data_IF_933395014007
#
_entry.id   IF_933395014007
#
_cell.length_a   1.000
_cell.length_b   1.000
_cell.length_c   1.000
_cell.angle_alpha   90.00
_cell.angle_beta   90.00
_cell.angle_gamma   90.00
#
_symmetry.space_group_name_H-M   'P 1'
#
loop_
_entity.id
_entity.type
_entity.pdbx_description
1 polymer ?
#
# COMPACT_ATOMS: atom_id res chain seq x y z
N UNK A 1 45.58 -3.48 2.04
CA UNK A 1 45.67 -2.08 2.44
C UNK A 1 45.46 -1.14 1.34
N UNK A 2 44.36 -0.48 0.96
CA UNK A 2 42.88 -0.79 1.92
C UNK A 2 42.16 0.21 1.30
N UNK A 3 41.28 -0.67 0.72
CA UNK A 3 39.39 0.10 0.47
C UNK A 3 38.80 1.76 1.37
N UNK A 4 39.12 2.60 0.66
CA UNK A 4 38.84 3.84 1.10
C UNK A 4 38.63 4.79 0.06
N UNK A 5 37.33 4.80 -0.36
CA UNK A 5 36.45 6.21 0.65
C UNK A 5 35.17 5.37 -0.35
N UNK A 6 34.02 4.88 0.44
CA UNK A 6 32.90 5.19 0.43
C UNK A 6 32.31 5.75 1.62
N UNK A 7 31.59 6.87 1.30
CA UNK A 7 31.18 7.56 2.84
C UNK A 7 30.18 6.64 3.63
N UNK A 8 30.68 6.61 4.83
CA UNK A 8 29.73 6.04 5.85
C UNK A 8 28.76 7.10 6.26
N UNK A 9 27.46 6.30 6.04
CA UNK A 9 26.41 6.70 6.53
C UNK A 9 26.08 6.79 7.95
N UNK A 10 25.39 7.79 8.63
CA UNK A 10 25.30 7.50 9.82
C UNK A 10 24.18 6.30 9.87
N UNK A 11 24.47 5.10 10.67
CA UNK A 11 23.06 4.49 11.78
C UNK A 11 22.69 5.05 12.77
N UNK A 12 22.53 6.36 13.06
CA UNK A 12 21.85 6.82 14.35
C UNK A 12 20.24 7.23 13.91
N UNK A 13 19.63 6.74 14.51
CA UNK A 13 17.94 6.97 14.54
C UNK A 13 17.51 7.81 14.45
N UNK A 14 16.91 8.71 12.90
CA UNK A 14 16.34 9.26 13.13
C UNK A 14 15.16 8.65 13.63
N UNK A 15 14.51 9.76 14.90
CA UNK A 15 13.11 9.72 15.91
C UNK A 15 12.41 9.77 14.66
N UNK A 16 11.77 8.36 14.25
CA UNK A 16 10.29 8.91 12.85
C UNK A 16 9.15 9.66 13.82
N UNK A 17 9.38 10.42 14.81
CA UNK A 17 8.53 11.40 15.61
C UNK A 17 9.53 12.39 15.71
N UNK A 18 9.95 12.68 14.96
CA UNK A 18 10.58 14.52 14.11
C UNK A 18 10.02 14.36 12.94
N UNK A 19 10.12 13.19 11.96
CA UNK A 19 9.73 13.32 10.61
C UNK A 19 8.04 13.64 10.56
N UNK A 20 7.30 12.78 11.52
CA UNK A 20 5.89 12.51 11.51
C UNK A 20 5.44 12.88 12.91
N UNK A 21 5.13 14.08 13.12
CA UNK A 21 4.99 14.94 14.98
C UNK A 21 3.73 13.93 15.43
N UNK A 22 2.92 13.84 14.71
CA UNK A 22 0.95 13.65 14.86
C UNK A 22 1.14 11.87 15.13
N UNK A 23 2.11 10.99 14.90
CA UNK A 23 2.48 9.30 14.67
C UNK A 23 2.01 8.81 16.10
N UNK A 24 1.52 8.38 16.89
CA UNK A 24 1.80 7.30 18.21
C UNK A 24 2.77 6.44 18.00
N UNK A 25 3.21 5.63 18.55
CA UNK A 25 3.62 4.91 18.66
C UNK A 25 2.98 3.63 19.37
N UNK A 26 2.41 2.64 18.12
CA UNK A 26 0.95 1.77 18.45
C UNK A 26 0.90 0.32 18.87
N UNK A 27 0.06 -0.20 19.17
CA UNK A 27 1.14 -1.70 19.38
C UNK A 27 1.87 -2.16 19.01
N UNK A 28 2.91 -2.66 18.81
CA UNK A 28 4.09 -3.64 18.24
C UNK A 28 3.47 -4.75 17.57
N UNK A 29 2.27 -5.67 18.01
CA UNK A 29 1.35 -6.53 17.32
C UNK A 29 0.44 -6.08 16.33
N UNK A 30 0.73 -6.33 15.01
CA UNK A 30 -0.27 -5.91 14.45
C UNK A 30 -1.76 -6.47 14.20
N UNK A 31 -2.65 -6.52 14.12
CA UNK A 31 -4.20 -6.94 14.22
C UNK A 31 -4.62 -6.68 12.72
N UNK A 32 -5.94 -7.37 12.85
CA UNK A 32 -6.93 -7.29 12.03
C UNK A 32 -7.95 -6.91 12.41
N UNK A 33 -8.72 -5.73 11.71
CA UNK A 33 -9.84 -4.91 12.30
C UNK A 33 -11.00 -5.93 11.56
N UNK A 34 -11.86 -5.55 12.82
CA UNK A 34 -13.42 -6.10 12.26
C UNK A 34 -13.93 -5.39 10.71
N UNK A 35 -14.93 -6.15 10.19
CA UNK A 35 -15.75 -5.98 8.96
C UNK A 35 -16.81 -4.78 9.26
N UNK A 36 -16.57 -3.69 8.72
CA UNK A 36 -17.60 -2.61 8.46
C UNK A 36 -17.74 -1.86 7.71
N UNK A 37 -19.85 -1.40 7.01
CA UNK A 37 -19.66 -0.85 5.80
C UNK A 37 -18.60 0.61 6.04
N UNK A 38 -18.95 1.22 4.84
CA UNK A 38 -18.14 2.42 4.29
C UNK A 38 -19.44 2.91 4.82
N UNK A 39 -18.82 4.44 6.02
CA UNK A 39 -19.81 5.36 6.66
C UNK A 39 -20.30 6.52 5.55
N UNK A 40 -21.47 6.79 5.18
CA UNK A 40 -22.18 7.09 4.92
C UNK A 40 -22.54 8.72 5.11
N UNK A 41 -22.88 9.78 4.62
CA UNK A 41 -23.66 11.03 4.84
C UNK A 41 -25.21 10.48 4.89
N UNK A 42 -26.44 10.65 6.01
CA UNK A 42 -27.74 10.57 5.53
C UNK A 42 -28.64 11.10 4.69
N UNK A 43 -28.00 12.54 4.00
CA UNK A 43 -28.73 13.05 2.53
C UNK A 43 -27.81 12.85 1.76
N UNK A 44 -26.74 11.90 1.56
CA UNK A 44 -26.09 11.88 -0.07
C UNK A 44 -26.66 11.05 -0.92
N UNK A 45 -26.56 11.80 -2.19
CA UNK A 45 -27.54 11.68 -3.23
C UNK A 45 -26.67 10.38 -4.32
N UNK A 46 -25.43 10.34 -3.75
CA UNK A 46 -24.40 9.27 -3.91
C UNK A 46 -23.92 8.52 -3.42
N UNK A 47 -23.76 7.25 -4.33
CA UNK A 47 -23.54 5.81 -3.82
C UNK A 47 -21.92 5.22 -3.16
N UNK A 48 -21.13 6.77 -2.91
CA UNK A 48 -19.84 5.97 -2.95
C UNK A 48 -19.16 7.58 -1.73
N UNK A 49 -17.75 7.22 -1.07
CA UNK A 49 -17.21 8.16 -0.21
C UNK A 49 -16.76 8.87 -1.11
N UNK A 50 -16.81 10.61 -0.69
CA UNK A 50 -16.54 11.66 -1.17
C UNK A 50 -15.50 12.15 -0.43
N UNK A 51 -14.23 12.23 -0.35
CA UNK A 51 -12.97 13.07 0.75
C UNK A 51 -12.82 14.65 0.80
N UNK A 52 -13.14 14.32 -0.67
CA UNK A 52 -13.34 16.19 -0.98
C UNK A 52 -15.34 16.49 -0.88
N UNK A 53 -15.92 16.00 -0.29
CA UNK A 53 -17.07 16.56 -0.12
C UNK A 53 -16.93 16.78 1.59
N UNK A 54 -17.96 18.04 1.62
CA UNK A 54 -17.91 18.43 3.14
C UNK A 54 -18.22 17.88 4.38
N UNK A 55 -19.62 17.09 3.69
CA UNK A 55 -20.26 16.42 5.18
C UNK A 55 -19.58 14.96 5.12
N UNK A 56 -18.92 14.39 3.80
CA UNK A 56 -18.18 12.96 4.04
C UNK A 56 -16.72 13.57 5.02
N UNK A 57 -15.73 14.81 4.75
CA UNK A 57 -15.12 14.91 5.55
C UNK A 57 -15.23 14.98 7.21
N UNK A 58 -16.73 15.46 7.39
CA UNK A 58 -17.12 15.15 8.81
C UNK A 58 -16.93 14.34 9.34
N UNK A 59 -17.81 13.08 8.50
CA UNK A 59 -16.98 11.48 8.75
C UNK A 59 -15.78 11.36 8.98
N UNK A 60 -15.33 11.50 8.02
CA UNK A 60 -13.93 11.02 8.32
C UNK A 60 -13.06 11.63 9.43
N UNK A 61 -13.06 12.61 9.79
CA UNK A 61 -12.46 13.11 10.72
C UNK A 61 -12.82 13.01 12.37
N UNK A 62 -14.47 12.60 11.96
CA UNK A 62 -14.94 12.31 14.06
C UNK A 62 -13.72 11.53 14.00
N UNK A 63 -13.89 11.90 15.54
CA UNK A 63 -12.99 10.41 16.28
C UNK A 63 -13.95 9.30 16.36
N UNK A 64 -15.33 9.61 15.88
CA UNK A 64 -15.93 8.30 16.80
C UNK A 64 -16.16 7.51 15.14
N UNK A 65 -15.94 8.00 14.14
CA UNK A 65 -15.07 6.86 12.75
C UNK A 65 -14.22 5.49 13.38
N UNK A 66 -14.60 4.36 12.90
CA UNK A 66 -13.89 3.34 13.34
C UNK A 66 -12.66 3.38 12.22
N UNK A 67 -11.74 2.99 12.58
CA UNK A 67 -10.76 2.49 11.78
C UNK A 67 -11.66 1.24 10.81
N UNK A 68 -11.90 0.19 11.08
CA UNK A 68 -12.56 -0.40 10.28
C UNK A 68 -13.81 0.49 9.00
N UNK A 69 -13.88 1.03 9.73
CA UNK A 69 -14.87 2.15 8.62
C UNK A 69 -14.21 2.73 7.66
N UNK A 70 -12.95 3.52 8.09
CA UNK A 70 -12.04 3.85 7.41
C UNK A 70 -11.53 2.54 6.41
N UNK A 71 -10.80 1.92 6.61
CA UNK A 71 -10.93 0.50 6.15
C UNK A 71 -11.93 0.54 4.75
N UNK A 72 -13.32 0.81 5.32
CA UNK A 72 -14.31 0.20 4.27
C UNK A 72 -14.29 1.48 3.20
N UNK A 73 -14.01 2.77 3.42
CA UNK A 73 -13.77 3.59 2.07
C UNK A 73 -13.04 2.99 1.62
N UNK A 74 -11.57 3.07 1.96
CA UNK A 74 -10.89 2.51 1.08
C UNK A 74 -10.74 1.23 -0.11
N UNK A 75 -11.72 0.07 0.29
CA UNK A 75 -12.19 -0.70 -0.76
C UNK A 75 -12.44 -0.31 -1.90
N UNK A 76 -13.27 1.30 -1.77
CA UNK A 76 -14.24 1.87 -2.95
C UNK A 76 -13.38 2.15 -4.11
N UNK A 77 -13.29 1.44 -5.31
CA UNK A 77 -12.92 1.78 -6.64
C UNK A 77 -13.32 2.70 -7.05
N UNK A 78 -13.37 3.67 -6.58
CA UNK A 78 -13.57 5.58 -7.16
C UNK A 78 -12.64 6.50 -7.10
N UNK A 79 -12.58 6.97 -7.98
CA UNK A 79 -11.12 8.27 -8.06
C UNK A 79 -11.06 8.77 -7.06
N UNK A 80 -12.06 9.93 -6.46
CA UNK A 80 -12.15 10.77 -5.35
C UNK A 80 -11.40 10.00 -3.67
N UNK A 81 -11.64 8.47 -3.59
CA UNK A 81 -10.98 7.87 -2.82
C UNK A 81 -9.22 7.25 -3.00
N UNK A 82 -9.60 6.94 -4.40
CA UNK A 82 -7.76 6.31 -4.65
C UNK A 82 -6.90 7.84 -4.94
N UNK A 83 -7.47 8.94 -5.32
CA UNK A 83 -6.43 9.95 -5.18
C UNK A 83 -6.34 10.88 -3.81
N UNK A 84 -7.05 10.26 -2.83
CA UNK A 84 -6.83 10.65 -1.35
C UNK A 84 -6.29 9.64 -0.42
N UNK A 85 -5.55 8.66 -1.01
CA UNK A 85 -5.06 7.31 0.16
C UNK A 85 -4.84 8.01 0.84
N UNK A 86 -3.74 9.41 0.81
CA UNK A 86 -2.47 9.51 1.83
C UNK A 86 -4.03 10.32 3.04
N UNK A 87 -4.80 11.00 2.62
CA UNK A 87 -5.28 11.75 3.41
C UNK A 87 -6.44 10.53 4.45
N UNK A 88 -7.11 9.29 3.94
CA UNK A 88 -7.37 8.87 4.54
C UNK A 88 -6.11 7.67 5.34
N UNK A 89 -5.35 7.23 4.64
CA UNK A 89 -4.32 6.69 5.55
C UNK A 89 -3.35 7.12 6.64
N UNK A 90 -3.28 8.32 6.75
CA UNK A 90 -2.68 9.36 7.64
C UNK A 90 -3.73 9.36 9.06
N UNK A 91 -5.18 9.51 8.32
CA UNK A 91 -6.31 9.39 9.54
C UNK A 91 -5.83 8.29 10.47
N UNK A 92 -5.95 6.94 9.32
CA UNK A 92 -5.97 5.89 10.04
C UNK A 92 -4.59 5.66 11.17
N UNK A 93 -3.56 5.75 10.44
CA UNK A 93 -2.48 5.82 11.26
C UNK A 93 -2.27 6.96 12.50
N UNK A 94 -2.81 8.04 12.44
CA UNK A 94 -3.55 9.51 13.46
C UNK A 94 -4.12 8.26 14.92
N UNK A 95 -4.89 7.52 14.39
CA UNK A 95 -5.71 6.79 15.45
C UNK A 95 -4.43 5.28 16.08
N UNK A 96 -3.88 5.48 16.15
CA UNK A 96 -2.68 4.52 16.79
C UNK A 96 -2.55 3.36 15.78
N UNK A 97 -3.02 3.63 14.65
CA UNK A 97 -2.64 2.07 13.57
C UNK A 97 -1.39 1.66 13.60
N UNK A 98 -1.15 0.09 13.77
CA UNK A 98 0.56 0.04 13.21
C UNK A 98 -0.04 -0.06 11.31
N UNK A 99 0.92 0.25 10.76
CA UNK A 99 1.14 0.16 9.27
C UNK A 99 1.32 -1.24 8.52
N UNK A 100 1.27 -2.41 9.50
CA UNK A 100 0.86 -3.66 9.59
C UNK A 100 -0.28 -4.08 9.73
N UNK A 101 -1.16 -3.20 10.26
CA UNK A 101 -2.54 -3.68 10.44
C UNK A 101 -3.29 -4.31 9.22
N UNK A 102 -3.91 -4.82 9.37
CA UNK A 102 -5.21 -5.24 7.62
C UNK A 102 -6.70 -5.39 8.33
N UNK A 103 -7.28 -5.09 7.31
CA UNK A 103 -8.63 -5.12 7.06
C UNK A 103 -9.25 -6.40 7.02
N UNK A 104 -10.50 -6.08 7.69
CA UNK A 104 -10.87 -7.76 8.47
C UNK A 104 -11.75 -8.33 6.81
N UNK A 105 -12.10 -7.58 5.97
CA UNK A 105 -12.59 -7.90 5.17
C UNK A 105 -11.70 -8.77 4.07
N UNK A 106 -10.46 -8.17 3.53
CA UNK A 106 -9.68 -8.58 2.44
C UNK A 106 -8.12 -9.01 3.10
N UNK A 107 -8.06 -8.33 4.19
CA UNK A 107 -6.83 -8.80 4.55
C UNK A 107 -5.63 -7.97 4.49
N UNK A 108 -5.73 -6.69 3.40
CA UNK A 108 -5.05 -5.67 2.95
C UNK A 108 -4.40 -5.07 3.79
N UNK A 109 -3.40 -4.58 3.76
CA UNK A 109 -2.78 -3.52 4.81
C UNK A 109 -2.59 -2.07 3.85
N UNK A 110 -2.61 -0.92 4.42
CA UNK A 110 -2.41 0.48 4.05
C UNK A 110 -1.41 0.24 3.08
N UNK A 111 -0.08 -0.47 2.35
CA UNK A 111 0.59 -0.85 1.74
C UNK A 111 0.26 -0.88 0.34
N UNK A 112 -0.94 -1.98 0.83
CA UNK A 112 -1.82 -2.55 -0.60
C UNK A 112 -2.64 -1.66 -1.21
N UNK A 113 -3.57 -1.29 -0.22
CA UNK A 113 -4.21 -0.02 -0.77
C UNK A 113 -3.48 1.08 -1.39
N UNK A 114 -2.64 1.57 -1.08
CA UNK A 114 -1.48 2.43 -1.80
C UNK A 114 -1.14 1.98 -3.21
N UNK A 115 -1.11 0.62 -3.51
CA UNK A 115 -0.83 0.15 -4.95
C UNK A 115 -1.67 0.31 -5.92
N UNK A 116 -2.96 -0.16 -5.11
CA UNK A 116 -3.72 0.20 -6.01
C UNK A 116 -4.38 2.09 -6.34
N UNK A 117 -4.44 2.53 -5.40
CA UNK A 117 -3.81 4.14 -5.50
C UNK A 117 -3.37 4.54 -6.26
N UNK A 118 -2.18 4.02 -6.72
CA UNK A 118 -1.76 4.12 -7.94
C UNK A 118 -1.78 4.01 -9.52
N UNK A 119 -2.94 3.37 -9.53
CA UNK A 119 -3.18 3.01 -10.91
C UNK A 119 -4.01 4.35 -12.04
N UNK A 120 -3.12 4.53 -12.70
CA UNK A 120 -3.84 5.05 -14.12
C UNK A 120 -4.75 5.48 -13.78
N UNK A 121 -5.28 6.63 -14.47
CA UNK A 121 -6.99 7.27 -14.66
C UNK A 121 -7.80 6.92 -13.52
N UNK A 122 -7.47 6.68 -12.31
CA UNK A 122 -7.80 6.15 -11.23
C UNK A 122 -7.38 7.38 -9.62
N UNK A 123 -6.13 6.52 -9.65
CA UNK A 123 -6.16 7.56 -8.36
C UNK A 123 -4.18 8.48 -9.06
N UNK A 124 -3.99 8.64 -7.87
CA UNK A 124 -2.50 9.61 -8.26
C UNK A 124 -1.29 9.33 -7.29
N UNK A 125 -0.44 8.64 -8.66
CA UNK A 125 0.80 7.91 -8.61
C UNK A 125 1.37 8.66 -7.88
N UNK A 126 1.67 9.89 -7.69
CA UNK A 126 2.56 10.60 -7.13
C UNK A 126 2.53 10.67 -5.47
N UNK A 127 1.57 10.65 -5.21
CA UNK A 127 0.79 11.05 -3.89
C UNK A 127 0.66 9.52 -3.34
N UNK A 128 0.44 8.55 -4.08
CA UNK A 128 0.36 7.02 -3.47
C UNK A 128 1.77 6.34 -3.32
N UNK A 129 2.82 7.03 -4.36
CA UNK A 129 4.08 7.02 -4.18
C UNK A 129 4.74 7.39 -2.85
N UNK A 130 4.73 8.44 -2.64
CA UNK A 130 4.90 9.20 -1.27
C UNK A 130 4.67 8.83 -0.43
N UNK A 131 3.19 8.40 -0.14
CA UNK A 131 2.84 7.38 0.74
C UNK A 131 2.80 6.44 1.28
N UNK A 132 3.09 5.42 0.10
CA UNK A 132 4.50 4.18 0.03
C UNK A 132 5.62 4.35 0.62
N UNK A 133 6.08 5.85 0.34
CA UNK A 133 7.69 5.74 0.67
C UNK A 133 7.26 5.91 2.59
N UNK A 134 6.39 6.82 2.86
CA UNK A 134 6.43 6.95 4.29
C UNK A 134 5.76 6.08 5.04
N UNK A 135 5.00 4.85 4.43
CA UNK A 135 4.50 3.36 5.14
C UNK A 135 5.69 2.82 5.15
N UNK A 136 6.49 2.62 4.47
CA UNK A 136 8.09 1.73 4.45
C UNK A 136 8.88 2.19 5.43
N UNK A 137 9.05 3.64 5.54
CA UNK A 137 10.09 4.33 6.68
C UNK A 137 9.22 3.87 7.84
N UNK A 138 8.15 3.89 8.19
CA UNK A 138 7.21 3.74 9.46
C UNK A 138 7.53 1.59 9.82
N UNK A 139 7.96 1.22 8.96
CA UNK A 139 8.32 -0.30 9.19
C UNK A 139 7.06 -1.26 8.46
N UNK A 140 6.60 -0.99 7.48
CA UNK A 140 5.51 -1.75 6.29
C UNK A 140 6.00 -2.68 5.93
N UNK A 141 5.47 -3.94 6.55
CA UNK A 141 6.63 -4.92 5.43
C UNK A 141 5.42 -5.60 4.28
N UNK A 142 6.40 -5.22 3.17
CA UNK A 142 5.55 -5.80 1.83
C UNK A 142 5.58 -7.17 1.23
N UNK A 143 5.93 -8.21 2.04
CA UNK A 143 5.81 -9.45 1.87
C UNK A 143 4.61 -9.79 2.82
N UNK A 144 3.25 -9.02 3.43
CA UNK A 144 2.31 -9.38 3.98
C UNK A 144 0.81 -9.61 2.94
N UNK A 145 0.33 -10.19 3.25
CA UNK A 145 -0.53 -10.76 1.57
C UNK A 145 -1.54 -11.05 2.28
N UNK A 146 -2.71 -10.74 0.70
CA UNK A 146 -4.28 -10.42 1.17
C UNK A 146 -4.55 -11.66 0.85
N UNK A 147 -6.08 -11.60 1.73
CA UNK A 147 -6.89 -13.00 1.93
C UNK A 147 -6.68 -13.50 0.30
N UNK A 148 -7.19 -12.92 -0.24
CA UNK A 148 -8.31 -14.00 -1.71
C UNK A 148 -7.66 -13.34 -2.72
N UNK A 149 -6.55 -13.18 -2.84
CA UNK A 149 -5.35 -13.40 -4.16
C UNK A 149 -4.31 -13.39 -3.72
N UNK A 150 -3.92 -14.01 -2.42
CA UNK A 150 -2.42 -14.28 -1.83
C UNK A 150 -1.44 -13.23 -2.37
N UNK A 151 -1.85 -11.68 -2.71
CA UNK A 151 -1.14 -11.20 -3.40
C UNK A 151 -0.26 -10.22 -2.12
N UNK A 152 1.02 -9.86 -2.51
CA UNK A 152 1.36 -8.50 -1.55
C UNK A 152 1.54 -7.54 -2.29
N UNK A 153 2.16 -6.15 -1.75
CA UNK A 153 2.25 -5.18 -2.28
C UNK A 153 2.95 -5.10 -3.84
N UNK A 154 3.64 -5.50 -3.98
CA UNK A 154 4.61 -6.13 -5.62
C UNK A 154 3.87 -6.07 -6.36
N UNK A 155 2.87 -7.57 -6.26
CA UNK A 155 2.00 -8.10 -7.04
C UNK A 155 1.01 -6.95 -7.50
N UNK A 156 0.02 -6.64 -6.16
CA UNK A 156 -0.55 -4.86 -6.72
C UNK A 156 -0.41 -4.06 -7.47
N UNK A 157 0.87 -4.04 -6.95
CA UNK A 157 1.77 -2.62 -7.69
C UNK A 157 1.93 -3.21 -9.38
N UNK A 158 2.16 -4.28 -9.63
CA UNK A 158 2.74 -4.42 -11.16
C UNK A 158 1.06 -4.95 -11.65
N UNK A 159 -0.18 -5.17 -10.75
CA UNK A 159 -1.34 -5.94 -11.34
C UNK A 159 -2.58 -4.29 -11.35
N UNK A 160 -1.71 -3.61 -11.03
CA UNK A 160 -2.38 -1.75 -11.59
C UNK A 160 -1.73 -1.36 -12.51
N UNK A 161 -0.67 -1.51 -12.73
CA UNK A 161 0.52 -1.12 -13.82
C UNK A 161 0.97 0.40 -12.95
N UNK A 162 1.61 0.66 -11.86
CA UNK A 162 2.02 1.15 -11.00
C UNK A 162 3.68 0.96 -11.14
N UNK A 163 4.80 1.37 -11.95
CA UNK A 163 6.00 1.42 -11.63
C UNK A 163 6.22 1.79 -11.06
N UNK A 164 5.82 3.29 -10.38
CA UNK A 164 6.60 3.87 -9.40
C UNK A 164 6.64 2.98 -8.04
N UNK A 165 5.41 2.91 -7.23
CA UNK A 165 4.99 2.26 -6.62
C UNK A 165 5.63 0.97 -6.46
N UNK A 166 6.39 -0.16 -7.41
CA UNK A 166 7.10 -1.21 -7.78
C UNK A 166 8.86 -0.32 -7.47
N UNK A 167 9.11 0.60 -7.67
CA UNK A 167 10.39 0.93 -7.68
C UNK A 167 10.45 1.43 -5.96
N UNK A 168 9.70 2.05 -5.35
CA UNK A 168 9.33 2.38 -3.98
C UNK A 168 9.24 0.77 -3.25
N UNK A 169 8.92 0.03 -3.26
CA UNK A 169 8.72 -0.96 -2.63
C UNK A 169 9.80 -1.84 -2.62
N UNK A 170 10.65 -2.04 -4.03
CA UNK A 170 11.89 -3.30 -4.31
C UNK A 170 13.19 -2.13 -3.41
N UNK A 171 13.27 -1.09 -3.60
CA UNK A 171 14.24 -0.03 -2.53
C UNK A 171 14.98 -0.49 -1.01
N UNK A 172 13.77 -1.20 -0.85
CA UNK A 172 14.04 -1.88 0.61
C UNK A 172 14.22 -3.65 0.74
N UNK A 173 13.20 -4.08 -0.03
CA UNK A 173 13.57 -5.51 -0.42
C UNK A 173 14.30 -5.93 -0.82
N UNK A 174 14.51 -7.71 -0.12
CA UNK A 174 15.58 -8.64 -0.78
C UNK A 174 15.52 -9.07 -1.94
N UNK A 175 17.01 -8.54 -2.97
CA UNK A 175 16.44 -9.37 -4.46
C UNK A 175 15.76 -10.24 -4.29
N UNK A 176 16.22 -11.42 -3.64
CA UNK A 176 14.83 -12.48 -3.83
C UNK A 176 13.31 -12.31 -3.39
N UNK A 177 12.97 -11.12 -3.38
CA UNK A 177 11.51 -10.80 -3.06
C UNK A 177 11.13 -10.24 -4.23
N UNK A 178 11.38 -9.65 -5.34
CA UNK A 178 11.11 -9.73 -6.76
C UNK A 178 10.54 -10.59 -7.36
N UNK A 179 10.47 -12.09 -7.25
CA UNK A 179 10.18 -13.21 -7.71
C UNK A 179 9.61 -14.11 -6.59
N UNK A 180 8.65 -13.24 -5.75
CA UNK A 180 7.93 -13.91 -4.50
C UNK A 180 6.41 -14.36 -5.83
N UNK A 181 6.08 -15.35 -5.30
CA UNK A 181 4.82 -16.19 -5.56
C UNK A 181 3.60 -15.72 -5.14
N UNK A 182 2.32 -15.86 -5.74
CA UNK A 182 1.07 -15.75 -5.05
C UNK A 182 0.09 -16.62 -5.39
N UNK A 183 -0.62 -17.39 -4.40
CA UNK A 183 -1.06 -19.34 -5.18
C UNK A 183 -2.24 -19.03 -6.32
N UNK A 184 -2.63 -17.63 -5.81
CA UNK A 184 -3.74 -17.57 -6.53
C UNK A 184 -3.84 -17.57 -8.09
N UNK A 185 -3.04 -16.89 -8.31
CA UNK A 185 -2.58 -16.61 -10.04
C UNK A 185 -1.28 -17.92 -10.13
N UNK A 186 -1.91 -19.11 -10.28
CA UNK A 186 -0.81 -20.44 -10.64
C UNK A 186 0.49 -20.40 -9.71
N UNK A 187 0.40 -19.94 -8.82
CA UNK A 187 1.71 -19.41 -7.82
C UNK A 187 2.70 -18.19 -8.69
N UNK A 188 2.10 -17.63 -10.16
CA UNK A 188 2.77 -16.44 -10.50
C UNK A 188 3.25 -15.59 -9.72
N UNK A 189 4.36 -15.03 -10.30
CA UNK A 189 5.37 -13.66 -9.77
C UNK A 189 4.42 -12.53 -10.55
N UNK A 190 5.13 -11.06 -9.38
CA UNK A 190 4.70 -10.11 -10.04
C UNK A 190 4.79 -9.68 -11.55
N UNK A 191 6.07 -10.39 -11.96
CA UNK A 191 5.99 -10.40 -13.99
C UNK A 191 5.27 -10.69 -14.29
N UNK A 192 4.49 -11.96 -13.97
CA UNK A 192 3.54 -12.56 -14.42
C UNK A 192 2.38 -11.79 -14.29
N UNK A 193 2.08 -11.41 -13.83
CA UNK A 193 0.86 -10.92 -13.34
C UNK A 193 0.82 -9.78 -14.26
N UNK A 194 1.87 -8.76 -14.47
CA UNK A 194 2.25 -7.43 -14.95
C UNK A 194 2.53 -8.25 -17.04
N UNK A 195 2.99 -9.20 -17.13
CA UNK A 195 2.58 -9.33 -18.52
C UNK A 195 1.27 -9.99 -18.89
N UNK A 196 0.59 -10.81 -17.60
CA UNK A 196 -1.32 -10.92 -18.09
C UNK A 196 -1.63 -10.12 -18.44
N UNK A 197 -1.54 -8.86 -17.81
CA UNK A 197 -2.78 -8.13 -17.73
C UNK A 197 -1.97 -6.60 -18.83
N UNK A 198 -1.43 -7.25 -19.43
CA UNK A 198 -0.68 -6.06 -20.22
C UNK A 198 0.11 -4.75 -19.58
N UNK A 199 0.41 -4.81 -18.37
CA UNK A 199 1.30 -3.55 -17.89
C UNK A 199 2.38 -3.49 -18.45
N UNK A 200 2.60 -3.34 -19.24
CA UNK A 200 3.81 -2.87 -20.06
C UNK A 200 4.66 -1.66 -18.59
N UNK A 201 4.89 -0.95 -18.40
CA UNK A 201 5.18 0.17 -17.20
C UNK A 201 5.96 -0.58 -15.97
N UNK A 202 4.71 -1.59 -16.01
CA UNK A 202 5.62 -2.47 -14.45
C UNK A 202 6.33 -3.92 -15.31
N UNK A 203 6.36 -4.51 -16.45
CA UNK A 203 6.65 -5.78 -16.95
C UNK A 203 8.76 -4.92 -17.17
N UNK A 204 8.93 -3.59 -17.73
CA UNK A 204 9.46 -2.68 -17.89
C UNK A 204 10.71 -2.33 -16.70
N UNK A 205 9.61 -2.45 -15.74
CA UNK A 205 10.52 -1.62 -14.03
C UNK A 205 11.02 -3.48 -13.31
N UNK A 206 10.08 -3.88 -13.76
CA UNK A 206 10.22 -5.41 -12.53
C UNK A 206 11.75 -6.30 -13.45
N UNK A 207 11.60 -5.73 -14.86
CA UNK A 207 13.15 -6.63 -15.61
C UNK A 207 14.23 -5.74 -14.92
N UNK A 208 14.36 -4.08 -15.19
CA UNK A 208 15.42 -3.43 -14.12
C UNK A 208 15.70 -3.35 -13.00
N UNK A 209 14.40 -4.05 -12.07
CA UNK A 209 14.87 -4.64 -10.74
C UNK A 209 15.04 -6.17 -11.01
N UNK A 210 15.63 -6.96 -11.45
CA UNK A 210 15.96 -8.36 -11.96
C UNK A 210 15.00 -9.54 -11.83
N UNK A 211 13.64 -8.95 -11.68
CA UNK A 211 12.79 -9.80 -11.99
C UNK A 211 12.90 -11.20 -13.02
N UNK A 212 13.11 -12.58 -12.36
CA UNK A 212 13.13 -13.81 -13.57
C UNK A 212 12.16 -13.77 -14.43
N UNK A 213 12.49 -13.29 -15.88
CA UNK A 213 11.55 -14.09 -17.18
C UNK A 213 11.41 -15.41 -17.58
N UNK A 214 12.19 -16.21 -16.99
CA UNK A 214 12.62 -17.85 -17.53
C UNK A 214 11.79 -18.16 -15.68
N UNK A 215 11.13 -17.77 -14.56
CA UNK A 215 11.17 -18.29 -13.52
C UNK A 215 9.15 -18.95 -14.44
N UNK A 216 10.30 -20.37 -13.25
CA UNK A 216 8.97 -21.11 -13.47
C UNK A 216 8.19 -21.99 -12.42
N UNK A 217 7.34 -21.79 -12.24
CA UNK A 217 6.84 -22.26 -10.80
C UNK A 217 6.59 -24.00 -10.91
N UNK A 218 7.57 -24.72 -10.20
CA UNK A 218 7.30 -26.22 -10.66
C UNK A 218 6.28 -26.72 -9.89
N UNK A 219 5.34 -27.75 -10.55
CA UNK A 219 3.88 -27.98 -9.96
C UNK A 219 4.30 -29.60 -9.48
#
# INVERSE_FOLDING_TARGET
>A
MTIEDLPDFPLEGSSLIGRYPFLFTGSDTPVIFSISAAPMPSDCEFSFFDPNDASCQEILFDPKTSVSELFAILRQWVPQVQQNIDIIGNEILKRGCNVNDRDGLTDMTLLHYTCKSGAHGIGDVETAAKFAAQLIELGADSSLRSRWTNMNALHYAAYFDVPELIRVILKTSKPKDVDATCSDFSFGTALHIAAYNLCAGAVKTLLEHGANPAFRVRG
#
